data_IF_926564035236
#
_entry.id   IF_926564035236
#
_cell.length_a   1.000
_cell.length_b   1.000
_cell.length_c   1.000
_cell.angle_alpha   90.00
_cell.angle_beta   90.00
_cell.angle_gamma   90.00
#
_symmetry.space_group_name_H-M   'P 1'
#
loop_
_entity.id
_entity.type
_entity.pdbx_description
1 polymer ?
#
# COMPACT_ATOMS: atom_id res chain seq x y z
N UNK A 1 -6.42 -19.29 1.02
CA UNK A 1 -6.85 -18.68 2.12
C UNK A 1 -5.81 -18.06 2.64
N UNK A 2 -5.71 -17.04 3.36
CA UNK A 2 -4.85 -16.38 3.87
C UNK A 2 -5.35 -16.10 5.74
N UNK A 3 -3.97 -15.37 6.20
CA UNK A 3 -4.11 -15.29 7.75
C UNK A 3 -4.36 -13.76 7.65
N UNK A 4 -5.36 -13.29 8.21
CA UNK A 4 -5.48 -12.01 8.35
C UNK A 4 -5.31 -11.47 10.03
N UNK A 5 -4.47 -10.83 10.42
CA UNK A 5 -4.30 -10.49 11.64
C UNK A 5 -4.98 -9.03 12.16
N UNK A 6 -6.47 -8.68 11.56
CA UNK A 6 -7.05 -7.04 11.59
C UNK A 6 -7.73 -7.21 12.85
N UNK A 7 -8.25 -8.32 13.43
CA UNK A 7 -8.63 -8.44 14.84
C UNK A 7 -8.01 -8.41 15.98
N UNK A 8 -6.60 -8.74 15.75
CA UNK A 8 -5.40 -8.56 16.82
C UNK A 8 -5.59 -6.92 17.24
N UNK A 9 -5.30 -6.07 15.59
CA UNK A 9 -4.64 -4.52 15.88
C UNK A 9 -6.49 -3.71 16.54
N UNK A 10 -7.45 -4.50 16.53
CA UNK A 10 -8.89 -3.78 17.04
C UNK A 10 -8.56 -4.27 18.55
N UNK A 11 -7.94 -5.04 18.88
CA UNK A 11 -8.10 -5.58 20.31
C UNK A 11 -7.12 -4.99 20.92
N UNK A 12 -5.82 -4.86 20.35
CA UNK A 12 -5.00 -3.42 20.98
C UNK A 12 -5.98 -2.25 21.15
N UNK A 13 -6.25 -1.44 20.17
CA UNK A 13 -6.95 -0.33 20.12
C UNK A 13 -7.82 -0.29 21.23
N UNK A 14 -8.54 -1.85 21.70
CA UNK A 14 -9.67 -1.66 22.47
C UNK A 14 -8.84 -1.99 23.77
N UNK A 15 -7.75 -2.06 24.04
CA UNK A 15 -7.10 -2.35 25.30
C UNK A 15 -6.24 -1.32 25.44
N UNK A 16 -6.03 0.04 24.66
CA UNK A 16 -5.44 0.74 24.68
C UNK A 16 -3.80 0.62 24.34
N UNK A 17 -3.69 -0.56 23.77
CA UNK A 17 -2.02 -1.02 23.89
C UNK A 17 -1.74 -0.60 22.62
N UNK A 18 -0.08 -0.23 22.65
CA UNK A 18 0.45 0.30 21.25
C UNK A 18 1.01 -1.28 20.54
N UNK A 19 1.71 -1.13 19.29
CA UNK A 19 2.46 -2.49 19.09
C UNK A 19 3.73 -2.48 19.75
N UNK A 20 4.42 -1.31 20.39
CA UNK A 20 5.18 -1.67 21.50
C UNK A 20 5.24 -2.37 22.62
N UNK A 21 3.98 -1.82 23.14
CA UNK A 21 3.67 -2.57 24.38
C UNK A 21 3.32 -3.87 24.27
N UNK A 22 3.03 -4.56 23.35
CA UNK A 22 2.31 -5.65 22.74
C UNK A 22 4.05 -6.73 22.55
N UNK A 23 4.54 -6.03 22.16
CA UNK A 23 5.82 -6.35 22.09
C UNK A 23 6.74 -6.81 23.45
N UNK A 24 6.88 -5.60 24.57
CA UNK A 24 7.31 -5.90 25.76
C UNK A 24 6.44 -6.64 26.15
N UNK A 25 5.33 -7.21 26.33
CA UNK A 25 4.24 -7.96 26.67
C UNK A 25 4.42 -9.24 26.66
N UNK A 26 4.65 -9.43 25.37
CA UNK A 26 5.36 -10.89 24.74
C UNK A 26 6.62 -11.87 24.37
N UNK A 27 7.36 -10.19 24.57
CA UNK A 27 8.86 -10.66 24.05
C UNK A 27 9.01 -11.00 22.42
N UNK A 28 7.83 -10.82 22.00
CA UNK A 28 8.14 -11.13 19.98
C UNK A 28 9.05 -9.41 20.09
N UNK A 29 9.86 -10.20 19.00
CA UNK A 29 10.71 -9.49 18.33
C UNK A 29 9.92 -8.49 17.43
N UNK A 30 10.72 -7.01 16.88
CA UNK A 30 9.93 -6.18 15.53
C UNK A 30 9.78 -6.79 14.70
N UNK A 31 10.95 -7.70 14.36
CA UNK A 31 10.28 -8.94 12.91
C UNK A 31 9.43 -9.50 12.96
N UNK A 32 8.98 -9.85 13.96
CA UNK A 32 7.81 -10.89 13.93
C UNK A 32 6.42 -9.71 13.38
N UNK A 33 6.59 -8.72 14.52
CA UNK A 33 5.36 -7.84 14.19
C UNK A 33 5.45 -7.26 12.99
N UNK A 34 6.16 -7.61 11.86
CA UNK A 34 6.54 -6.81 11.14
C UNK A 34 5.80 -7.87 10.08
N UNK A 35 5.89 -9.14 10.15
CA UNK A 35 4.75 -10.07 9.58
C UNK A 35 3.48 -9.98 10.06
N UNK A 36 3.23 -10.23 11.57
CA UNK A 36 1.32 -9.59 11.52
C UNK A 36 1.31 -8.65 10.64
N UNK A 37 1.73 -7.29 10.55
CA UNK A 37 1.41 -6.25 10.23
C UNK A 37 1.07 -6.33 8.52
N UNK A 38 2.29 -7.32 8.00
CA UNK A 38 2.19 -7.80 6.35
C UNK A 38 0.94 -8.59 6.23
N UNK A 39 0.35 -9.39 7.25
CA UNK A 39 -0.23 -10.47 7.18
C UNK A 39 0.53 -12.00 6.55
N UNK A 40 1.73 -12.03 6.96
CA UNK A 40 2.79 -13.35 6.73
C UNK A 40 2.47 -14.43 7.97
N UNK A 41 2.26 -15.79 7.33
CA UNK A 41 2.33 -16.34 8.68
C UNK A 41 3.64 -16.48 9.48
N UNK A 42 3.18 -16.69 11.25
CA UNK A 42 4.01 -16.80 12.06
C UNK A 42 3.91 -18.16 12.67
N UNK A 43 4.63 -18.40 13.26
CA UNK A 43 4.78 -19.59 14.32
C UNK A 43 3.48 -19.58 15.31
N UNK A 44 2.82 -20.97 15.45
CA UNK A 44 1.82 -21.33 16.52
C UNK A 44 2.07 -20.58 17.46
N UNK A 45 3.24 -20.94 18.24
CA UNK A 45 4.61 -20.34 19.55
C UNK A 45 3.93 -18.67 19.62
N UNK A 46 3.79 -18.14 18.27
CA UNK A 46 4.23 -17.08 17.98
C UNK A 46 2.35 -16.12 19.16
N UNK A 47 1.71 -17.01 18.36
CA UNK A 47 -0.12 -16.75 18.07
C UNK A 47 -0.02 -16.93 19.78
N UNK A 48 0.34 -18.31 20.05
CA UNK A 48 0.12 -18.58 21.68
C UNK A 48 0.84 -17.52 22.77
N UNK A 49 1.92 -16.81 22.80
CA UNK A 49 2.24 -15.76 23.33
C UNK A 49 1.23 -14.41 23.60
N UNK A 50 0.89 -14.21 22.12
CA UNK A 50 0.26 -13.03 22.14
C UNK A 50 -1.37 -13.14 22.74
N UNK A 51 -1.86 -14.37 22.75
CA UNK A 51 -3.27 -14.92 23.31
C UNK A 51 -3.00 -14.77 25.09
N UNK A 52 -1.82 -15.29 25.58
CA UNK A 52 -1.75 -15.11 26.85
C UNK A 52 -1.62 -14.12 27.34
N UNK A 53 -1.04 -13.12 26.35
CA UNK A 53 -0.29 -11.91 27.00
C UNK A 53 -1.44 -10.85 27.23
N UNK A 54 -2.14 -11.09 26.09
CA UNK A 54 -4.19 -10.43 25.97
C UNK A 54 -4.59 -10.67 26.77
N UNK A 55 -5.20 -12.23 27.64
CA UNK A 55 -5.97 -13.46 27.83
C UNK A 55 -7.12 -13.40 26.96
N UNK A 56 -7.25 -13.96 25.79
CA UNK A 56 -7.99 -14.02 24.61
C UNK A 56 -7.58 -15.65 23.91
N UNK A 57 -8.50 -15.85 22.92
CA UNK A 57 -8.27 -16.63 21.95
C UNK A 57 -7.65 -16.53 20.66
N UNK A 58 -7.20 -17.90 19.80
CA UNK A 58 -6.76 -17.47 18.81
C UNK A 58 -7.54 -16.79 17.29
N UNK A 59 -8.93 -17.26 17.64
CA UNK A 59 -9.77 -16.92 16.99
C UNK A 59 -9.67 -15.20 17.27
N UNK A 60 -9.66 -14.87 18.50
CA UNK A 60 -9.68 -12.83 18.86
C UNK A 60 -8.60 -12.56 17.90
N UNK A 61 -8.00 -12.95 17.65
CA UNK A 61 -6.39 -12.02 17.24
C UNK A 61 -6.25 -12.55 15.47
N UNK A 62 -7.01 -13.67 14.85
CA UNK A 62 -6.37 -14.06 13.73
C UNK A 62 -8.03 -14.84 12.82
N UNK A 63 -7.94 -15.10 11.92
CA UNK A 63 -8.66 -15.40 11.22
C UNK A 63 -8.53 -15.70 9.79
N UNK A 64 -8.57 -16.91 8.87
CA UNK A 64 -8.44 -17.51 7.99
C UNK A 64 -9.84 -16.89 6.79
N UNK A 65 -8.96 -16.09 5.69
CA UNK A 65 -9.62 -15.40 5.07
C UNK A 65 -9.55 -15.56 3.34
N UNK A 66 -10.72 -16.13 2.70
CA UNK A 66 -10.55 -16.24 1.13
C UNK A 66 -10.02 -14.81 0.34
N UNK A 67 -9.27 -15.35 -0.32
CA UNK A 67 -8.84 -13.98 -1.63
C UNK A 67 -9.64 -13.06 -1.91
N UNK A 68 -10.84 -13.94 -2.22
CA UNK A 68 -11.88 -13.19 -2.50
C UNK A 68 -12.68 -11.83 -1.71
N UNK A 69 -12.18 -11.80 -0.52
CA UNK A 69 -12.79 -11.20 0.95
C UNK A 69 -11.52 -10.42 0.86
N UNK A 70 -10.35 -10.25 0.62
CA UNK A 70 -9.17 -9.59 1.04
C UNK A 70 -9.66 -8.07 0.16
N UNK A 71 -9.07 -6.75 1.15
CA UNK A 71 -8.74 -5.42 0.26
C UNK A 71 -7.94 -6.00 -0.75
N UNK A 72 -8.10 -4.84 -1.85
CA UNK A 72 -7.08 -4.78 -3.36
C UNK A 72 -6.18 -4.33 -2.50
N UNK A 73 -5.88 -3.70 -1.52
CA UNK A 73 -4.23 -3.35 -0.86
C UNK A 73 -3.74 -4.97 -0.31
N UNK A 74 -4.33 -5.58 0.32
CA UNK A 74 -4.06 -7.05 0.85
C UNK A 74 -3.36 -7.93 -0.20
N UNK A 75 -4.47 -8.49 -0.98
CA UNK A 75 -4.65 -9.04 -2.25
C UNK A 75 -2.83 -8.93 -3.15
N UNK A 76 -2.88 -7.34 -3.13
CA UNK A 76 -1.44 -6.81 -3.96
C UNK A 76 -0.23 -7.30 -2.78
N UNK A 77 -0.39 -7.30 -1.33
CA UNK A 77 0.64 -7.70 -0.61
C UNK A 77 0.82 -8.78 -0.68
N UNK A 78 0.08 -9.72 -0.44
CA UNK A 78 0.05 -11.46 -0.07
C UNK A 78 -0.18 -12.65 -1.59
N UNK A 79 -0.62 -11.73 -2.53
CA UNK A 79 -0.54 -12.64 -4.12
C UNK A 79 0.39 -11.78 -5.35
N UNK A 80 1.07 -10.60 -4.78
CA UNK A 80 1.89 -10.11 -5.91
C UNK A 80 3.00 -10.66 -6.14
N UNK A 81 3.24 -10.54 -7.10
CA UNK A 81 4.72 -11.36 -7.90
C UNK A 81 4.80 -10.31 -8.67
N UNK A 82 6.47 -10.14 -8.68
CA UNK A 82 7.59 -9.40 -9.25
C UNK A 82 7.92 -9.97 -10.49
N UNK A 83 7.27 -9.39 -11.69
CA UNK A 83 7.15 -9.61 -13.04
C UNK A 83 8.34 -8.76 -13.81
N UNK A 84 8.96 -7.99 -13.32
CA UNK A 84 9.57 -6.86 -14.25
C UNK A 84 10.54 -5.85 -12.69
N UNK A 85 11.49 -5.34 -13.38
CA UNK A 85 12.27 -4.27 -12.49
C UNK A 85 12.90 -3.28 -13.93
N UNK A 86 12.79 -2.09 -13.53
CA UNK A 86 13.11 -1.35 -14.15
C UNK A 86 13.99 -0.14 -13.63
N UNK A 87 14.38 0.45 -13.72
CA UNK A 87 15.37 1.78 -13.24
C UNK A 87 15.03 2.40 -12.17
N UNK A 88 14.15 2.75 -12.11
CA UNK A 88 13.10 3.25 -11.45
C UNK A 88 12.27 3.15 -10.69
N UNK A 89 11.57 1.79 -10.95
CA UNK A 89 10.17 1.32 -10.66
C UNK A 89 10.59 -0.32 -10.62
N UNK A 90 10.08 -0.79 -9.28
CA UNK A 90 9.52 -2.61 -9.59
C UNK A 90 8.19 -2.70 -9.93
N UNK A 91 7.86 -4.08 -10.83
CA UNK A 91 6.84 -3.75 -11.27
C UNK A 91 6.31 -5.31 -10.91
N UNK A 92 4.59 -5.48 -10.12
CA UNK A 92 4.06 -6.47 -9.46
C UNK A 92 2.75 -6.63 -9.92
N UNK A 93 2.72 -7.93 -10.50
CA UNK A 93 1.37 -8.24 -10.82
C UNK A 93 0.81 -9.22 -10.20
N UNK A 94 -0.18 -9.05 -10.04
CA UNK A 94 -1.26 -9.90 -9.31
C UNK A 94 -2.36 -10.70 -9.81
N UNK A 95 -3.99 -11.29 -9.22
CA UNK A 95 -5.00 -11.40 -9.75
C UNK A 95 -5.83 -10.77 -8.71
N UNK A 96 -7.13 -10.19 -8.59
CA UNK A 96 -8.44 -10.10 -7.18
C UNK A 96 -9.67 -9.94 -8.02
N UNK A 97 -10.49 -10.74 -7.73
CA UNK A 97 -11.62 -10.48 -7.60
C UNK A 97 -11.85 -10.77 -9.28
N UNK A 98 -11.52 -11.58 -10.38
CA UNK A 98 -11.00 -11.90 -11.98
C UNK A 98 -10.46 -10.53 -12.62
N UNK A 99 -9.82 -9.29 -11.88
CA UNK A 99 -9.43 -8.62 -12.52
C UNK A 99 -7.83 -8.65 -11.98
N UNK A 100 -7.06 -8.34 -13.14
CA UNK A 100 -5.54 -8.43 -13.52
C UNK A 100 -5.51 -6.78 -12.87
N UNK A 101 -4.25 -7.02 -11.79
CA UNK A 101 -3.55 -5.53 -11.32
C UNK A 101 -1.94 -5.54 -11.66
N UNK A 102 -1.16 -5.02 -12.22
CA UNK A 102 -0.23 -4.40 -12.52
C UNK A 102 0.48 -2.81 -11.94
N UNK A 103 1.64 -3.81 -10.65
CA UNK A 103 1.42 -2.21 -9.81
C UNK A 103 3.29 -1.71 -10.13
N UNK A 104 3.02 -0.43 -10.71
CA UNK A 104 4.84 0.30 -10.80
C UNK A 104 5.01 0.51 -9.81
N UNK A 105 5.92 0.22 -8.37
CA UNK A 105 6.32 0.61 -7.26
C UNK A 105 7.78 1.48 -7.25
N UNK A 106 7.37 2.51 -6.67
CA UNK A 106 8.78 3.27 -7.49
C UNK A 106 9.52 3.13 -5.86
N UNK A 107 10.78 2.93 -6.61
CA UNK A 107 12.19 1.93 -5.89
C UNK A 107 12.42 3.40 -4.84
N UNK A 108 12.56 4.56 -5.40
CA UNK A 108 12.63 5.58 -4.22
C UNK A 108 11.80 6.08 -3.88
N UNK A 109 11.75 6.66 -2.46
CA UNK A 109 10.59 6.99 -1.44
C UNK A 109 10.05 8.86 -1.75
N UNK A 110 9.07 8.88 -1.75
CA UNK A 110 8.60 10.45 -2.04
C UNK A 110 8.78 11.02 -0.37
N UNK A 111 8.94 12.28 -0.68
CA UNK A 111 8.81 13.03 0.89
C UNK A 111 7.61 14.67 0.52
N UNK A 112 7.41 14.96 1.40
CA UNK A 112 6.52 16.10 1.49
C UNK A 112 7.47 17.68 0.90
N UNK A 113 8.53 17.26 -0.32
CA UNK A 113 9.12 18.39 -0.74
C UNK A 113 8.97 17.49 -2.37
N UNK A 114 8.10 16.69 -2.59
CA UNK A 114 7.81 15.35 -3.72
C UNK A 114 6.58 15.98 -4.53
N UNK A 115 6.56 16.25 -5.56
CA UNK A 115 5.38 16.45 -6.48
C UNK A 115 5.24 15.68 -7.23
N UNK A 116 4.06 15.16 -7.75
CA UNK A 116 3.84 14.13 -8.98
C UNK A 116 2.95 15.12 -9.73
N UNK A 117 3.55 14.89 -10.87
CA UNK A 117 2.19 15.53 -12.06
C UNK A 117 1.92 14.28 -12.54
N UNK A 118 0.81 14.60 -12.63
CA UNK A 118 0.44 13.62 -14.48
C UNK A 118 -0.12 14.15 -15.34
N UNK A 119 0.29 13.92 -16.45
CA UNK A 119 -0.06 14.93 -17.92
C UNK A 119 -0.83 14.08 -19.32
N UNK A 120 -1.08 14.77 -19.78
CA UNK A 120 -2.76 14.71 -20.69
C UNK A 120 -1.47 13.77 -21.82
N UNK A 121 -0.29 13.47 -21.94
CA UNK A 121 0.28 12.42 -22.90
C UNK A 121 0.40 11.34 -22.01
N UNK A 122 0.00 10.90 -21.15
CA UNK A 122 -0.36 9.53 -20.27
C UNK A 122 1.92 9.51 -19.47
N UNK A 123 2.12 10.62 -19.46
CA UNK A 123 3.56 10.82 -18.62
C UNK A 123 3.42 11.13 -17.07
N UNK A 124 4.03 10.49 -16.43
CA UNK A 124 4.08 10.88 -14.93
C UNK A 124 5.06 11.30 -14.76
N UNK A 125 4.96 12.84 -14.07
CA UNK A 125 6.49 12.96 -13.64
C UNK A 125 6.52 13.50 -12.11
N UNK A 126 7.84 12.89 -11.91
CA UNK A 126 8.27 13.07 -10.45
C UNK A 126 8.82 14.22 -10.37
N UNK A 127 8.98 15.20 -9.12
CA UNK A 127 9.43 16.65 -9.17
C UNK A 127 10.00 17.11 -7.61
N UNK A 128 10.92 16.41 -7.75
CA UNK A 128 11.76 16.80 -6.40
C UNK A 128 11.80 18.65 -6.32
N UNK A 129 11.66 18.78 -5.12
CA UNK A 129 12.08 20.37 -4.52
C UNK A 129 13.45 20.13 -3.28
N UNK A 130 14.54 20.90 -3.66
CA UNK A 130 15.36 20.94 -2.55
C UNK A 130 15.19 22.33 -2.38
N UNK A 131 15.11 22.82 -1.01
CA UNK A 131 15.45 24.33 -0.23
C UNK A 131 17.45 24.34 -0.67
N UNK A 132 17.55 26.01 -1.24
CA UNK A 132 18.92 26.07 -1.54
C UNK A 132 18.54 27.18 -0.12
N UNK A 133 19.42 27.56 0.86
CA UNK A 133 19.34 28.56 2.07
C UNK A 133 18.27 29.48 2.41
N UNK A 134 18.08 30.48 1.68
CA UNK A 134 16.72 31.29 2.13
C UNK A 134 16.20 31.89 1.38
N UNK A 135 16.51 31.08 0.12
CA UNK A 135 15.63 31.34 -1.02
C UNK A 135 14.41 30.67 -1.40
N UNK A 136 13.00 31.20 -1.82
CA UNK A 136 12.08 29.91 -2.35
C UNK A 136 11.94 29.43 -4.04
N UNK A 137 13.18 28.62 -3.90
CA UNK A 137 13.02 27.61 -5.34
C UNK A 137 13.71 26.38 -4.98
N UNK A 138 13.30 25.57 -5.93
CA UNK A 138 13.86 24.03 -6.16
C UNK A 138 15.83 24.09 -7.02
N UNK A 139 16.44 23.81 -5.82
CA UNK A 139 17.57 23.80 -6.40
C UNK A 139 17.90 22.94 -7.51
N UNK A 140 16.84 21.61 -8.06
CA UNK A 140 17.19 20.41 -8.55
C UNK A 140 15.87 19.96 -8.95
N UNK A 141 15.82 19.61 -10.14
CA UNK A 141 14.26 18.64 -10.83
C UNK A 141 14.79 17.17 -10.85
N UNK A 142 14.98 16.32 -10.18
CA UNK A 142 14.92 14.86 -10.72
C UNK A 142 13.63 14.23 -11.68
N UNK A 143 13.72 13.68 -12.76
CA UNK A 143 12.03 13.58 -12.90
C UNK A 143 12.11 12.42 -14.02
N UNK A 144 11.79 11.11 -13.15
CA UNK A 144 11.50 10.09 -13.83
C UNK A 144 10.33 10.20 -14.58
N UNK A 145 10.28 9.15 -15.63
CA UNK A 145 8.97 9.21 -16.60
C UNK A 145 8.47 7.83 -16.43
N UNK A 146 6.99 7.57 -16.11
CA UNK A 146 6.25 6.39 -16.33
C UNK A 146 5.17 6.62 -17.24
N UNK A 147 5.69 5.74 -18.05
CA UNK A 147 3.87 5.61 -19.65
C UNK A 147 3.05 4.19 -19.52
N UNK A 148 2.85 3.89 -18.08
CA UNK A 148 2.00 3.24 -18.05
C UNK A 148 0.71 2.85 -19.44
N UNK A 149 0.64 1.73 -20.31
CA UNK A 149 -0.42 2.44 -21.27
C UNK A 149 -1.74 1.49 -20.67
N UNK A 150 -3.19 1.96 -20.72
CA UNK A 150 -3.93 1.28 -20.93
C UNK A 150 -4.24 -0.35 -21.15
N UNK A 151 -4.09 -1.25 -20.74
CA UNK A 151 -4.27 -2.63 -21.42
C UNK A 151 -5.34 -3.38 -20.90
N UNK A 152 -5.89 -3.91 -22.00
CA UNK A 152 -7.53 -4.60 -22.16
C UNK A 152 -7.79 -5.42 -20.55
N UNK A 153 -8.58 -5.29 -20.04
CA UNK A 153 -8.94 -6.35 -18.69
C UNK A 153 -8.11 -6.00 -17.55
N UNK A 154 -7.19 -4.90 -17.74
CA UNK A 154 -6.22 -4.67 -16.50
C UNK A 154 -6.35 -3.36 -15.81
N UNK A 155 -5.90 -3.35 -14.65
CA UNK A 155 -5.63 -2.26 -13.65
C UNK A 155 -4.67 -1.90 -13.74
N UNK A 156 -3.68 -0.67 -14.08
CA UNK A 156 -2.59 -0.23 -13.64
C UNK A 156 -2.66 0.88 -12.56
N UNK A 157 -1.68 0.59 -11.50
CA UNK A 157 -1.27 1.21 -10.14
C UNK A 157 0.07 1.90 -10.48
N UNK A 158 0.24 2.73 -10.53
CA UNK A 158 1.33 3.85 -10.24
C UNK A 158 1.86 3.91 -8.46
N UNK A 159 2.30 3.28 -7.75
CA UNK A 159 2.43 3.51 -6.21
C UNK A 159 3.95 4.18 -6.02
N UNK A 160 3.36 4.99 -5.50
CA UNK A 160 5.19 5.92 -4.67
C UNK A 160 4.96 5.77 -3.42
N UNK A 161 6.21 5.16 -3.04
CA UNK A 161 6.62 5.16 -1.65
C UNK A 161 7.04 6.48 -0.57
N UNK A 162 6.10 5.83 0.31
CA UNK A 162 6.53 7.59 1.23
C UNK A 162 5.18 8.05 1.25
N UNK A 163 5.47 9.65 1.33
CA UNK A 163 4.21 10.50 1.65
C UNK A 163 4.90 11.97 0.63
N UNK A 164 4.39 11.94 -0.91
CA UNK A 164 4.52 13.41 -1.47
C UNK A 164 3.95 14.56 -1.01
N UNK A 165 4.34 15.55 -0.94
CA UNK A 165 3.91 16.59 -1.12
C UNK A 165 2.56 16.92 -1.46
N UNK A 166 2.11 16.57 -2.54
CA UNK A 166 0.82 16.69 -3.51
C UNK A 166 0.89 15.45 -4.92
N UNK A 167 -0.31 15.24 -5.43
CA UNK A 167 -0.38 14.49 -6.60
C UNK A 167 -1.21 15.38 -7.54
N UNK A 168 -0.63 15.96 -8.53
CA UNK A 168 -1.69 16.60 -9.34
C UNK A 168 -2.02 16.25 -10.67
N UNK A 169 -3.00 16.77 -11.94
CA UNK A 169 -3.59 16.79 -12.90
C UNK A 169 -3.83 14.85 -13.20
N UNK A 170 -4.81 14.25 -12.06
CA UNK A 170 -5.69 13.71 -12.51
C UNK A 170 -7.16 13.99 -12.85
N UNK A 171 -6.87 13.76 -14.17
CA UNK A 171 -8.12 14.23 -14.65
C UNK A 171 -9.11 13.04 -14.41
N UNK A 172 -10.69 12.99 -15.33
CA UNK A 172 -11.76 11.80 -15.37
C UNK A 172 -11.28 10.90 -16.82
N UNK A 173 -10.46 11.23 -17.33
CA UNK A 173 -9.46 10.51 -18.31
C UNK A 173 -9.22 9.32 -18.05
N UNK A 174 -7.21 9.33 -18.33
CA UNK A 174 -6.66 7.85 -17.91
C UNK A 174 -5.97 7.67 -16.58
N UNK A 175 -5.84 8.84 -15.79
CA UNK A 175 -5.32 8.98 -14.48
C UNK A 175 -6.26 9.34 -13.50
N UNK A 176 -6.76 8.30 -12.31
CA UNK A 176 -7.45 8.81 -11.72
C UNK A 176 -7.55 8.55 -9.83
N UNK A 177 -7.93 9.33 -9.14
CA UNK A 177 -7.62 8.98 -7.84
C UNK A 177 -8.08 7.65 -7.05
N UNK A 178 -7.45 7.92 -6.12
CA UNK A 178 -7.58 6.65 -5.88
C UNK A 178 -9.19 6.67 -4.69
N UNK A 179 -10.13 6.78 -5.37
CA UNK A 179 -11.76 6.76 -4.90
C UNK A 179 -12.70 5.96 -5.95
N UNK A 180 -13.10 4.84 -4.79
CA UNK A 180 -14.33 3.95 -5.35
C UNK A 180 -13.86 2.68 -5.80
N UNK A 181 -14.58 1.72 -6.35
CA UNK A 181 -14.27 0.72 -7.26
C UNK A 181 -13.13 0.56 -8.58
N UNK A 182 -11.95 -0.08 -8.84
CA UNK A 182 -11.35 0.37 -9.71
C UNK A 182 -11.99 -0.06 -10.93
N UNK A 183 -11.94 0.43 -12.08
CA UNK A 183 -12.06 1.03 -13.43
C UNK A 183 -11.36 0.05 -14.49
N UNK A 184 -11.63 -0.63 -15.31
CA UNK A 184 -11.02 -1.50 -16.18
C UNK A 184 -10.22 0.05 -17.36
N UNK A 185 -9.30 -0.44 -18.03
CA UNK A 185 -8.39 0.63 -18.43
C UNK A 185 -7.64 1.66 -18.21
N UNK A 186 -7.80 1.98 -16.64
CA UNK A 186 -7.52 3.07 -15.83
C UNK A 186 -5.89 2.98 -15.66
N UNK A 187 -5.31 4.32 -15.07
CA UNK A 187 -4.37 4.22 -14.40
C UNK A 187 -4.47 5.08 -13.14
N UNK A 188 -4.33 4.47 -12.34
CA UNK A 188 -4.12 4.66 -10.69
C UNK A 188 -3.11 5.41 -10.47
N UNK A 189 -2.97 6.83 -10.18
CA UNK A 189 -1.50 7.35 -9.65
C UNK A 189 -1.70 7.58 -8.22
N UNK A 190 -0.83 6.91 -6.64
CA UNK A 190 -1.18 7.13 -5.16
C UNK A 190 -0.11 7.09 -4.94
N UNK A 191 0.12 7.01 -3.52
CA UNK A 191 0.74 7.03 -2.33
C UNK A 191 0.59 5.65 -1.65
N UNK A 192 1.76 4.92 -1.46
CA UNK A 192 1.34 3.70 -0.36
C UNK A 192 -0.03 3.81 0.29
N UNK A 193 0.08 4.79 0.83
CA UNK A 193 -1.12 5.35 1.95
C UNK A 193 -2.39 5.78 1.49
N UNK A 194 -2.67 5.77 0.36
CA UNK A 194 -3.48 6.26 -0.52
C UNK A 194 -3.99 4.43 -0.95
N UNK A 195 -3.38 4.10 -1.01
CA UNK A 195 -3.81 3.08 -1.69
C UNK A 195 -4.14 1.59 -0.47
N UNK A 196 -3.38 1.72 0.73
CA UNK A 196 -4.27 1.01 1.48
C UNK A 196 -5.53 1.66 2.03
N UNK A 197 -6.14 2.64 1.46
CA UNK A 197 -7.44 2.85 1.64
C UNK A 197 -8.25 2.83 0.58
N UNK A 198 -7.63 2.38 -0.51
CA UNK A 198 -8.02 2.57 -1.93
C UNK A 198 -9.18 0.68 -1.93
N UNK A 199 -9.98 1.65 -2.18
CA UNK A 199 -11.30 0.38 -2.20
C UNK A 199 -11.74 -0.22 -0.73
N UNK A 200 -11.12 0.09 -0.08
CA UNK A 200 -11.40 -0.29 1.63
C UNK A 200 -12.62 1.19 2.37
N UNK A 201 -13.16 1.86 1.78
CA UNK A 201 -14.19 3.07 2.02
C UNK A 201 -15.63 1.79 1.21
N UNK A 202 -16.44 1.07 1.73
CA UNK A 202 -17.70 0.63 2.30
C UNK A 202 -18.23 2.23 2.21
N UNK A 203 -18.84 2.86 0.88
CA UNK A 203 -19.93 3.22 1.16
C UNK A 203 -20.94 3.51 2.72
N UNK A 204 -19.99 4.31 3.23
CA UNK A 204 -20.87 4.56 4.91
C UNK A 204 -22.46 4.95 4.16
N UNK A 205 -23.67 4.58 4.22
CA UNK A 205 -25.03 4.45 4.02
C UNK A 205 -25.35 6.56 4.30
#
# INVERSE_FOLDING_TARGET
>A
MVMEYNKLWKLLVDKKMTKADLMETTGISSRVIAKLVQGDTVTTDTLLRICEALGCDIGDICECVSEEKLSLYDAYRTCGKVVGEEEEVRIVSFEHRNRRYTVYVSKKRTTKATRIECREDETIYWIQYYPFGSMCGPSQVETIFLRPKPAKDETRIVLFRGKPGVIVGLDEGIFVSAHGTPRENTVYVMSEGAFKLFATKKTNN
#
